data_IF_291670679047
#
_entry.id   IF_291670679047
#
_cell.length_a   1.000
_cell.length_b   1.000
_cell.length_c   1.000
_cell.angle_alpha   90.00
_cell.angle_beta   90.00
_cell.angle_gamma   90.00
#
_symmetry.space_group_name_H-M   'P 1'
#
loop_
_entity.id
_entity.type
_entity.pdbx_description
1 polymer ?
#
# COMPACT_ATOMS: atom_id res chain seq x y z
N UNK A 1 -27.35 21.63 6.64
CA UNK A 1 -26.87 20.95 6.23
C UNK A 1 -26.91 19.85 5.83
N UNK A 2 -27.12 19.35 4.26
CA UNK A 2 -27.70 18.49 3.69
C UNK A 2 -26.58 17.01 3.60
N UNK A 3 -27.87 16.39 3.80
CA UNK A 3 -26.53 14.59 4.04
C UNK A 3 -25.18 14.36 2.86
N UNK A 4 -25.05 15.05 1.61
CA UNK A 4 -25.36 15.17 0.32
C UNK A 4 -23.47 15.75 0.98
N UNK A 5 -23.66 16.83 1.76
CA UNK A 5 -22.69 18.15 2.07
C UNK A 5 -21.76 17.56 3.32
N UNK A 6 -22.40 16.69 4.01
CA UNK A 6 -21.50 16.33 4.97
C UNK A 6 -20.68 15.42 4.28
N UNK A 7 -20.94 13.98 3.59
CA UNK A 7 -20.52 13.41 2.61
C UNK A 7 -19.39 13.61 1.70
N UNK A 8 -19.52 14.75 1.32
CA UNK A 8 -18.88 15.43 0.41
C UNK A 8 -17.19 15.76 1.20
N UNK A 9 -17.62 16.49 2.41
CA UNK A 9 -16.92 17.20 3.17
C UNK A 9 -15.99 15.75 3.98
N UNK A 10 -16.52 14.85 4.39
CA UNK A 10 -15.83 13.21 4.63
C UNK A 10 -15.03 13.37 3.60
N UNK A 11 -15.19 12.86 2.86
CA UNK A 11 -14.57 12.18 1.33
C UNK A 11 -13.48 13.13 1.45
N UNK A 12 -13.22 14.80 1.18
CA UNK A 12 -12.43 15.46 1.05
C UNK A 12 -11.82 15.51 1.93
N UNK A 13 -12.23 15.18 3.25
CA UNK A 13 -10.95 15.47 4.76
C UNK A 13 -10.04 13.29 4.84
N UNK A 14 -11.01 12.87 3.95
CA UNK A 14 -10.47 11.32 3.96
C UNK A 14 -9.63 11.15 3.11
N UNK A 15 -9.71 12.27 1.38
CA UNK A 15 -8.42 12.54 0.49
C UNK A 15 -7.01 13.19 1.40
N UNK A 16 -7.70 14.38 1.90
CA UNK A 16 -6.57 14.73 2.41
C UNK A 16 -5.94 14.20 3.53
N UNK A 17 -6.30 13.26 4.33
CA UNK A 17 -5.50 12.12 5.06
C UNK A 17 -4.98 11.01 4.93
N UNK A 18 -5.09 10.79 3.07
CA UNK A 18 -4.62 9.51 2.67
C UNK A 18 -3.51 10.54 1.48
N UNK A 19 -3.52 11.29 1.29
CA UNK A 19 -2.31 11.98 1.00
C UNK A 19 -1.05 12.61 0.94
N UNK A 20 -0.69 12.15 2.60
CA UNK A 20 0.30 12.21 3.37
C UNK A 20 1.25 10.91 3.11
N UNK A 21 1.42 10.49 2.29
CA UNK A 21 2.13 9.55 1.12
C UNK A 21 2.88 8.55 2.08
N UNK A 22 2.38 8.97 3.49
CA UNK A 22 2.98 7.41 4.54
C UNK A 22 2.48 6.12 4.09
N UNK A 23 1.54 5.24 3.49
CA UNK A 23 0.67 4.29 2.65
C UNK A 23 1.82 4.04 1.93
N UNK A 24 2.17 4.62 0.84
CA UNK A 24 3.06 4.31 -0.61
C UNK A 24 4.04 4.15 0.12
N UNK A 25 4.66 5.25 0.59
CA UNK A 25 6.45 4.70 1.49
C UNK A 25 6.78 3.58 2.36
N UNK A 26 5.91 3.43 3.41
CA UNK A 26 5.30 2.27 4.23
C UNK A 26 5.01 0.79 2.89
N UNK A 27 4.49 0.92 2.41
CA UNK A 27 3.84 -0.09 0.93
C UNK A 27 5.11 -0.18 0.32
N UNK A 28 5.85 0.85 -0.19
CA UNK A 28 6.87 0.45 -0.83
C UNK A 28 7.96 0.14 -0.15
N UNK A 29 8.16 0.25 1.29
CA UNK A 29 9.67 -0.63 2.22
C UNK A 29 9.39 -1.94 2.36
N UNK A 30 7.78 -2.11 2.64
CA UNK A 30 6.88 -3.23 3.04
C UNK A 30 7.32 -4.34 1.76
N UNK A 31 7.15 -4.21 0.52
CA UNK A 31 7.45 -5.00 -0.76
C UNK A 31 9.04 -5.05 -0.88
N UNK A 32 9.90 -4.12 -0.81
CA UNK A 32 11.26 -4.61 -0.78
C UNK A 32 11.65 -5.53 0.55
N UNK A 33 10.71 -5.56 1.54
CA UNK A 33 11.74 -6.40 2.47
C UNK A 33 10.50 -7.94 1.98
N UNK A 34 9.57 -7.58 1.71
CA UNK A 34 8.51 -9.21 0.83
C UNK A 34 9.60 -9.88 0.16
N UNK A 35 10.25 -8.74 -1.02
CA UNK A 35 10.94 -9.45 -2.05
C UNK A 35 12.19 -10.53 -1.56
N UNK A 36 12.66 -10.59 -0.44
CA UNK A 36 13.55 -10.96 0.25
C UNK A 36 13.09 -12.57 0.72
N UNK A 37 12.11 -12.46 0.90
CA UNK A 37 11.12 -14.13 1.26
C UNK A 37 11.66 -14.83 -0.76
N UNK A 38 11.65 -14.43 -1.31
CA UNK A 38 10.91 -14.88 -2.65
C UNK A 38 12.26 -15.81 -3.35
N UNK A 39 13.70 -15.28 -2.83
CA UNK A 39 14.82 -15.38 -3.06
C UNK A 39 15.20 -16.69 -2.05
N UNK A 40 14.56 -16.85 -1.01
CA UNK A 40 14.90 -17.78 0.18
C UNK A 40 13.67 -17.83 1.30
N UNK A 41 13.04 -19.05 0.83
CA UNK A 41 11.82 -19.27 1.52
C UNK A 41 11.99 -19.72 2.19
N UNK A 42 13.34 -20.29 2.93
CA UNK A 42 13.63 -20.14 4.55
C UNK A 42 13.28 -19.19 5.44
N UNK A 43 13.31 -18.17 5.13
CA UNK A 43 12.89 -16.90 5.97
C UNK A 43 11.56 -16.21 5.95
N UNK A 44 10.83 -17.37 5.95
CA UNK A 44 9.15 -16.60 6.17
C UNK A 44 8.75 -15.81 6.48
N UNK A 45 9.34 -15.48 8.59
CA UNK A 45 9.63 -14.59 9.39
C UNK A 45 9.80 -12.95 8.48
N UNK A 46 10.20 -12.73 7.25
CA UNK A 46 10.55 -11.70 6.41
C UNK A 46 9.13 -11.20 5.79
N UNK A 47 8.68 -12.24 5.41
CA UNK A 47 7.27 -11.80 5.24
C UNK A 47 6.43 -11.36 5.50
N UNK A 48 6.00 -11.96 7.07
CA UNK A 48 5.49 -11.68 8.35
C UNK A 48 5.81 -10.20 8.82
N UNK A 49 7.08 -9.68 8.61
CA UNK A 49 7.88 -8.64 8.93
C UNK A 49 7.24 -7.46 8.12
N UNK A 50 7.30 -8.02 6.84
CA UNK A 50 6.50 -6.54 5.95
C UNK A 50 5.68 -6.94 5.97
N UNK A 51 4.69 -7.65 5.99
CA UNK A 51 3.20 -7.40 6.33
C UNK A 51 3.14 -5.95 7.39
N UNK A 52 3.47 -6.90 8.38
CA UNK A 52 3.61 -5.59 9.74
C UNK A 52 4.42 -4.24 9.59
N UNK A 53 5.13 -4.32 8.31
CA UNK A 53 5.45 -2.82 8.54
C UNK A 53 4.38 -1.95 8.01
N UNK A 54 4.03 -2.79 6.49
CA UNK A 54 2.77 -2.47 5.81
C UNK A 54 1.76 -1.77 6.37
N UNK A 55 1.22 -2.47 7.49
CA UNK A 55 -0.08 -2.32 8.38
C UNK A 55 -0.23 -1.10 9.65
N UNK A 56 0.95 -1.76 10.02
CA UNK A 56 1.58 -1.02 11.83
C UNK A 56 2.13 0.36 11.43
N UNK A 57 3.18 0.51 10.38
CA UNK A 57 4.25 1.25 10.60
C UNK A 57 3.21 3.33 9.89
N UNK A 58 2.51 2.99 8.66
CA UNK A 58 1.65 4.72 8.47
C UNK A 58 1.03 4.75 9.72
N UNK A 59 0.30 3.57 10.66
CA UNK A 59 -0.76 3.93 11.67
C UNK A 59 0.25 5.14 12.76
N UNK A 60 0.92 4.43 13.00
CA UNK A 60 1.87 4.95 14.15
C UNK A 60 2.43 6.24 13.42
N UNK A 61 3.22 6.43 12.61
CA UNK A 61 3.76 7.60 12.17
C UNK A 61 3.03 8.63 11.94
N UNK A 62 1.69 8.45 10.99
CA UNK A 62 0.77 9.42 11.09
C UNK A 62 0.24 9.79 12.50
N UNK A 63 0.13 9.01 13.76
CA UNK A 63 0.11 9.77 14.69
C UNK A 63 1.15 10.78 15.14
N UNK A 64 2.22 9.96 14.94
CA UNK A 64 3.77 11.34 15.54
C UNK A 64 3.61 12.43 14.87
N UNK A 65 3.87 12.02 13.09
CA UNK A 65 3.79 13.06 12.17
C UNK A 65 2.92 14.27 11.21
N UNK A 66 1.55 13.60 11.25
CA UNK A 66 0.22 14.13 11.00
C UNK A 66 -0.50 14.96 12.08
N UNK A 67 -0.65 14.10 13.20
CA UNK A 67 -1.99 14.63 13.49
C UNK A 67 -1.74 15.60 14.63
N UNK A 68 -0.25 15.51 14.99
CA UNK A 68 -0.09 17.80 15.76
C UNK A 68 -0.11 18.42 14.86
N UNK A 69 0.24 17.88 13.19
CA UNK A 69 0.41 19.27 12.44
C UNK A 69 -1.74 19.70 12.05
N UNK A 70 -2.29 18.47 11.66
CA UNK A 70 -3.75 18.87 10.90
C UNK A 70 -4.82 19.10 12.06
N UNK A 71 -4.23 18.65 13.64
CA UNK A 71 -5.39 18.19 14.23
C UNK A 71 -6.19 17.03 13.97
N UNK A 72 -6.91 16.16 15.60
CA UNK A 72 -7.25 15.19 15.37
C UNK A 72 -8.95 15.21 15.13
N UNK A 73 -8.99 15.20 13.36
CA UNK A 73 -10.41 15.35 12.97
C UNK A 73 -10.79 13.48 13.59
N UNK A 74 -11.63 13.23 14.64
CA UNK A 74 -12.07 11.98 15.08
C UNK A 74 -13.39 11.71 13.93
N UNK A 75 -13.00 11.28 13.00
CA UNK A 75 -13.83 11.02 11.71
C UNK A 75 -14.60 9.57 12.60
N UNK A 76 -15.81 9.67 12.45
CA UNK A 76 -17.24 8.39 13.55
C UNK A 76 -16.90 7.00 12.78
N UNK A 77 -16.01 6.05 13.20
CA UNK A 77 -15.54 4.84 12.82
C UNK A 77 -17.11 4.21 12.28
N UNK A 78 -17.20 4.46 10.68
CA UNK A 78 -18.21 3.73 10.47
C UNK A 78 -18.20 2.24 10.92
N UNK A 79 -19.04 1.68 11.09
CA UNK A 79 -19.54 0.43 12.01
C UNK A 79 -19.16 -0.73 10.62
N UNK A 80 -17.49 -0.44 10.22
CA UNK A 80 -17.16 -1.26 9.01
C UNK A 80 -16.63 -2.45 9.55
N UNK A 81 -17.09 -3.16 10.98
CA UNK A 81 -16.27 -4.38 11.49
C UNK A 81 -16.62 -5.60 10.05
N UNK A 82 -17.91 -5.41 9.21
CA UNK A 82 -17.84 -6.22 8.08
C UNK A 82 -17.17 -6.12 6.49
N UNK A 83 -16.49 -4.89 6.78
CA UNK A 83 -15.15 -4.41 5.71
C UNK A 83 -13.83 -4.99 6.43
N UNK A 84 -13.30 -4.98 7.27
CA UNK A 84 -12.20 -5.65 7.62
C UNK A 84 -12.12 -6.70 7.63
N UNK A 85 -13.61 -7.56 8.03
CA UNK A 85 -13.74 -9.20 8.00
C UNK A 85 -13.60 -9.56 6.42
N UNK A 86 -14.17 -8.79 5.45
CA UNK A 86 -14.04 -9.11 4.19
C UNK A 86 -12.82 -9.33 3.49
N UNK A 87 -12.16 -8.00 3.63
CA UNK A 87 -10.37 -7.68 3.91
C UNK A 87 -10.05 -8.81 3.66
N UNK A 88 -9.74 -8.91 5.34
CA UNK A 88 -8.68 -10.07 5.68
C UNK A 88 -9.56 -11.51 5.50
N UNK A 89 -10.66 -11.94 4.58
CA UNK A 89 -11.12 -13.14 4.45
C UNK A 89 -10.78 -13.28 2.80
N UNK A 90 -10.49 -11.75 2.21
CA UNK A 90 -10.09 -11.75 0.96
C UNK A 90 -8.72 -12.05 0.95
N UNK A 91 -7.93 -11.64 1.46
CA UNK A 91 -6.31 -11.50 1.88
C UNK A 91 -5.82 -13.28 1.80
N UNK A 92 -6.89 -13.68 3.19
CA UNK A 92 -6.56 -14.96 3.49
C UNK A 92 -7.08 -16.38 2.13
N UNK A 93 -7.92 -15.69 1.03
CA UNK A 93 -8.18 -16.39 -0.17
C UNK A 93 -7.09 -16.13 -0.79
N UNK A 94 -6.98 -15.29 -1.28
CA UNK A 94 -5.75 -14.74 -2.00
C UNK A 94 -4.52 -15.68 -1.81
N UNK A 95 -4.29 -15.99 -0.09
CA UNK A 95 -3.34 -16.68 0.39
C UNK A 95 -3.09 -17.88 0.16
N UNK A 96 -4.19 -18.78 0.23
CA UNK A 96 -4.76 -19.66 0.23
C UNK A 96 -4.70 -20.39 -1.70
N UNK A 97 -5.48 -19.51 -1.81
CA UNK A 97 -4.87 -20.04 -4.04
C UNK A 97 -3.20 -20.11 -3.75
N UNK A 98 -2.80 -18.77 -3.77
CA UNK A 98 -1.08 -18.63 -3.80
C UNK A 98 -0.75 -20.15 -3.50
N UNK A 99 -1.47 -20.15 -2.61
CA UNK A 99 -0.70 -21.59 -1.58
C UNK A 99 -1.16 -23.06 -2.36
N UNK A 100 -2.04 -23.35 -3.25
CA UNK A 100 -2.89 -23.99 -3.89
C UNK A 100 -2.00 -24.39 -4.94
N UNK A 101 -1.54 -23.09 -5.97
CA UNK A 101 -1.47 -22.95 -7.03
C UNK A 101 -0.25 -23.42 -6.93
N UNK A 102 0.46 -22.85 -6.09
CA UNK A 102 2.02 -23.31 -5.78
C UNK A 102 2.74 -25.02 -5.30
N UNK A 103 1.34 -25.80 -5.36
CA UNK A 103 1.60 -27.23 -5.75
C UNK A 103 1.94 -27.67 -6.87
N UNK A 104 0.97 -27.09 -7.93
CA UNK A 104 1.17 -27.37 -9.12
C UNK A 104 2.25 -27.11 -10.12
N UNK A 105 3.16 -28.35 -10.30
CA UNK A 105 4.49 -28.26 -11.10
C UNK A 105 4.71 -27.35 -12.14
N UNK A 106 3.89 -26.80 -12.60
CA UNK A 106 3.72 -26.09 -13.84
C UNK A 106 3.28 -24.45 -13.66
N UNK A 107 3.22 -24.06 -11.91
CA UNK A 107 2.72 -22.82 -11.85
C UNK A 107 3.17 -21.77 -11.44
N UNK A 108 4.91 -22.19 -11.23
CA UNK A 108 6.19 -21.28 -10.94
C UNK A 108 6.02 -19.99 -11.91
N UNK A 109 5.99 -20.33 -13.07
CA UNK A 109 6.22 -19.89 -14.57
C UNK A 109 5.25 -18.85 -14.31
N UNK A 110 4.36 -19.17 -13.82
CA UNK A 110 2.97 -17.71 -13.55
C UNK A 110 3.00 -16.90 -12.43
N UNK A 111 3.85 -17.30 -11.87
CA UNK A 111 4.21 -16.76 -10.20
C UNK A 111 4.06 -15.14 -10.53
N UNK A 112 4.96 -14.87 -11.44
CA UNK A 112 5.02 -13.06 -11.53
C UNK A 112 3.78 -12.14 -11.87
N UNK A 113 3.26 -13.03 -12.89
CA UNK A 113 1.80 -12.59 -13.85
C UNK A 113 1.02 -12.45 -12.96
N UNK A 114 0.22 -13.38 -11.96
CA UNK A 114 -0.34 -14.27 -10.31
C UNK A 114 -0.48 -12.46 -9.89
N UNK A 115 1.05 -12.01 -9.47
CA UNK A 115 1.17 -11.28 -8.31
C UNK A 115 1.19 -9.88 -9.01
N UNK A 116 1.43 -9.93 -10.32
CA UNK A 116 1.03 -8.37 -10.89
C UNK A 116 -0.38 -8.33 -11.24
N UNK A 117 -1.29 -9.36 -11.23
CA UNK A 117 -2.82 -8.97 -10.90
C UNK A 117 -3.38 -9.08 -10.21
N UNK A 118 -3.02 -9.63 -9.14
CA UNK A 118 -3.36 -9.18 -7.43
C UNK A 118 -3.39 -7.90 -7.11
N UNK A 119 -2.14 -7.70 -7.15
CA UNK A 119 -1.41 -6.02 -6.68
C UNK A 119 -2.07 -4.95 -7.92
N UNK A 120 -2.16 -4.97 -9.12
CA UNK A 120 -3.08 -4.07 -9.82
C UNK A 120 -4.26 -4.13 -9.94
N UNK A 121 -5.42 -5.80 -9.18
CA UNK A 121 -6.85 -5.59 -8.92
C UNK A 121 -6.84 -4.61 -7.72
N UNK A 122 -5.88 -5.18 -6.49
CA UNK A 122 -5.53 -4.01 -5.55
C UNK A 122 -5.58 -2.69 -5.68
N UNK A 123 -4.90 -1.97 -6.81
CA UNK A 123 -4.24 -0.86 -6.92
C UNK A 123 -5.71 -0.15 -7.59
N UNK A 124 -6.78 -0.83 -8.22
CA UNK A 124 -7.87 -0.68 -9.57
C UNK A 124 -8.94 0.10 -8.33
N UNK A 125 -8.97 -1.36 -7.23
CA UNK A 125 -10.08 -1.29 -6.26
C UNK A 125 -9.61 0.11 -5.28
N UNK A 126 -8.22 0.44 -4.89
CA UNK A 126 -7.78 1.28 -4.18
C UNK A 126 -8.33 2.93 -5.13
N UNK A 127 -8.24 2.60 -6.04
CA UNK A 127 -8.55 4.16 -7.41
C UNK A 127 -9.76 4.24 -7.36
N UNK A 128 -10.87 3.57 -7.48
CA UNK A 128 -11.92 3.49 -7.06
C UNK A 128 -12.48 3.89 -6.06
N UNK A 129 -12.20 3.52 -5.10
CA UNK A 129 -12.64 3.77 -3.82
C UNK A 129 -12.33 5.62 -3.32
N UNK A 130 -10.73 5.92 -3.61
CA UNK A 130 -10.24 7.17 -2.83
C UNK A 130 -10.11 7.94 -4.50
N UNK A 131 -10.34 7.46 -5.76
CA UNK A 131 -10.23 8.40 -6.43
C UNK A 131 -9.06 9.05 -6.81
N UNK A 132 -7.94 8.71 -7.01
CA UNK A 132 -6.35 9.17 -6.63
C UNK A 132 -5.62 9.01 -8.25
N UNK A 133 -5.47 9.66 -9.14
CA UNK A 133 -4.85 9.12 -9.87
C UNK A 133 -3.95 8.62 -10.35
N UNK A 134 -3.12 8.58 -9.11
CA UNK A 134 -1.57 7.86 -9.50
C UNK A 134 -1.93 5.98 -8.79
N UNK A 135 -2.88 6.21 -8.74
CA UNK A 135 -3.13 4.46 -8.49
C UNK A 135 -3.88 3.79 -9.57
N UNK A 136 -4.37 4.77 -11.08
CA UNK A 136 -4.35 4.42 -12.25
C UNK A 136 -2.99 3.80 -13.02
N UNK A 137 -2.34 4.64 -13.26
CA UNK A 137 -0.81 4.54 -13.69
C UNK A 137 -0.10 3.15 -12.45
N UNK A 138 -0.05 3.14 -11.48
CA UNK A 138 0.58 2.31 -10.24
C UNK A 138 -0.54 0.91 -10.47
N UNK A 139 -1.68 0.81 -11.13
CA UNK A 139 -2.42 -0.33 -11.47
C UNK A 139 -2.06 -1.26 -12.97
N UNK A 140 -1.33 0.09 -14.08
CA UNK A 140 -0.68 -0.21 -15.51
C UNK A 140 0.43 -0.77 -15.37
N UNK A 141 1.29 -0.58 -14.31
CA UNK A 141 2.75 -0.67 -14.09
C UNK A 141 2.79 -1.88 -13.49
N UNK A 142 1.64 -2.38 -12.45
CA UNK A 142 1.42 -3.61 -12.13
C UNK A 142 0.95 -4.45 -13.08
N UNK A 143 0.11 -4.25 -13.88
CA UNK A 143 -0.30 -5.30 -14.73
C UNK A 143 1.21 -5.50 -15.97
N UNK A 144 1.41 -4.67 -16.56
CA UNK A 144 2.75 -4.34 -17.08
C UNK A 144 4.13 -5.21 -16.60
N UNK A 145 4.17 -4.96 -15.03
CA UNK A 145 5.83 -5.41 -14.62
C UNK A 145 5.35 -7.40 -13.96
N UNK A 146 4.35 -7.85 -13.97
CA UNK A 146 3.74 -9.19 -14.27
C UNK A 146 4.17 -9.79 -15.66
N UNK A 147 3.53 -9.23 -16.82
CA UNK A 147 3.63 -9.31 -17.79
C UNK A 147 5.27 -9.70 -18.37
N UNK A 148 5.90 -8.51 -18.21
CA UNK A 148 7.27 -8.91 -18.23
C UNK A 148 8.00 -9.94 -17.80
N UNK A 149 7.57 -10.12 -16.02
CA UNK A 149 8.04 -10.88 -15.62
C UNK A 149 7.67 -12.58 -16.06
N UNK A 150 6.34 -12.52 -16.39
CA UNK A 150 6.09 -13.88 -17.41
C UNK A 150 7.11 -14.26 -18.19
N UNK A 151 7.35 -12.74 -19.42
CA UNK A 151 7.89 -13.40 -19.91
C UNK A 151 9.75 -13.70 -19.90
N UNK A 152 10.37 -13.32 -18.78
CA UNK A 152 11.35 -13.86 -18.29
C UNK A 152 11.32 -15.04 -17.72
N UNK A 153 10.19 -15.34 -16.49
CA UNK A 153 9.85 -16.99 -16.85
C UNK A 153 10.10 -17.94 -17.81
N UNK A 154 9.45 -17.44 -18.73
CA UNK A 154 9.14 -18.13 -20.08
C UNK A 154 10.60 -18.54 -20.48
N UNK A 155 11.80 -17.97 -20.95
CA UNK A 155 12.78 -17.48 -21.08
C UNK A 155 13.64 -18.75 -20.11
N UNK A 156 13.10 -19.13 -19.03
CA UNK A 156 14.35 -20.37 -18.06
C UNK A 156 14.44 -19.39 -16.94
N UNK A 157 14.35 -17.92 -16.63
CA UNK A 157 14.51 -17.68 -15.26
C UNK A 157 13.99 -18.14 -14.20
N UNK A 158 14.61 -18.20 -13.02
CA UNK A 158 13.77 -19.15 -11.58
C UNK A 158 13.09 -17.89 -11.80
N UNK A 159 11.79 -18.43 -11.38
CA UNK A 159 10.71 -17.54 -10.54
C UNK A 159 10.17 -16.60 -9.91
N UNK A 160 11.58 -17.15 -8.64
CA UNK A 160 11.93 -16.52 -7.03
C UNK A 160 12.41 -15.14 -7.16
N UNK A 161 13.78 -15.39 -8.59
CA UNK A 161 14.00 -14.20 -8.28
C UNK A 161 13.51 -13.30 -9.04
N UNK A 162 12.57 -13.51 -10.22
CA UNK A 162 11.54 -12.70 -11.22
C UNK A 162 11.15 -12.03 -10.17
N UNK A 163 10.17 -12.21 -9.50
CA UNK A 163 9.30 -12.18 -8.62
C UNK A 163 10.16 -10.80 -7.40
N UNK A 164 11.41 -11.17 -7.25
CA UNK A 164 11.87 -10.67 -6.06
C UNK A 164 12.46 -9.37 -6.85
N UNK A 165 12.57 -9.22 -8.00
CA UNK A 165 13.32 -8.09 -9.05
C UNK A 165 11.60 -7.13 -9.28
N UNK A 166 11.30 -7.88 -9.62
CA UNK A 166 9.60 -6.93 -9.64
C UNK A 166 9.36 -6.35 -8.27
N UNK A 167 9.17 -6.93 -7.25
CA UNK A 167 9.18 -6.10 -6.11
C UNK A 167 10.31 -4.97 -5.92
N UNK A 168 11.33 -5.34 -5.99
CA UNK A 168 12.22 -4.70 -5.90
C UNK A 168 12.45 -3.24 -6.55
N UNK A 169 11.85 -3.58 -7.58
CA UNK A 169 11.46 -2.38 -8.96
C UNK A 169 10.37 -1.35 -8.15
N UNK A 170 9.15 -2.35 -8.11
CA UNK A 170 7.84 -1.61 -7.28
C UNK A 170 8.61 -0.50 -6.19
N UNK A 171 9.25 -1.38 -5.31
CA UNK A 171 10.04 -0.50 -3.91
C UNK A 171 10.54 0.06 -4.37
N UNK A 172 11.87 0.07 -5.40
CA UNK A 172 12.44 1.45 -5.77
C UNK A 172 11.35 2.78 -6.32
N UNK A 173 10.46 2.40 -6.89
CA UNK A 173 9.43 3.43 -7.40
C UNK A 173 8.77 3.82 -6.31
N UNK A 174 7.71 3.34 -5.99
CA UNK A 174 6.95 3.82 -4.81
C UNK A 174 7.56 4.30 -2.91
N UNK A 175 8.50 3.59 -2.93
CA UNK A 175 9.45 4.35 -1.49
C UNK A 175 9.72 5.94 -1.67
N UNK A 176 10.62 6.16 -3.16
CA UNK A 176 10.72 7.91 -3.05
C UNK A 176 9.61 9.14 -3.22
N UNK A 177 8.68 8.00 -4.36
CA UNK A 177 7.25 8.70 -4.40
C UNK A 177 6.35 9.05 -3.10
N UNK A 178 6.87 7.59 -2.09
CA UNK A 178 5.70 8.36 -0.97
C UNK A 178 6.55 9.48 -0.05
N UNK A 179 8.20 9.18 -0.52
CA UNK A 179 9.24 9.83 0.40
C UNK A 179 8.73 11.34 0.13
N UNK A 180 8.61 11.66 -0.78
CA UNK A 180 8.34 13.29 -1.55
C UNK A 180 6.83 13.68 -1.19
N UNK A 181 5.67 12.85 -1.53
CA UNK A 181 4.68 12.94 -1.14
C UNK A 181 4.75 13.55 0.31
N UNK A 182 5.42 12.73 1.46
CA UNK A 182 5.50 13.02 2.65
C UNK A 182 5.99 14.41 3.11
N UNK A 183 6.91 14.37 2.36
CA UNK A 183 7.95 15.73 2.27
C UNK A 183 7.18 16.87 2.20
N UNK A 184 6.61 17.24 0.94
CA UNK A 184 5.61 17.89 0.19
C UNK A 184 4.63 18.24 1.51
N UNK A 185 3.73 17.08 2.13
CA UNK A 185 2.44 17.47 3.13
C UNK A 185 3.24 18.13 4.17
N UNK A 186 4.48 17.80 4.96
CA UNK A 186 5.41 18.27 5.97
C UNK A 186 5.12 19.61 5.93
N UNK A 187 5.98 20.00 4.48
CA UNK A 187 6.20 21.46 4.10
C UNK A 187 5.04 21.95 4.38
N UNK A 188 3.75 21.96 3.91
CA UNK A 188 2.68 22.69 3.47
C UNK A 188 2.01 22.66 5.02
N UNK A 189 2.28 21.84 5.28
CA UNK A 189 1.36 21.79 7.09
C UNK A 189 2.72 22.12 8.23
N UNK A 190 3.41 22.84 8.67
CA UNK A 190 4.14 23.29 9.33
C UNK A 190 3.35 22.86 10.87
N UNK A 191 4.08 22.61 11.91
CA UNK A 191 3.72 22.45 13.04
C UNK A 191 3.04 24.10 13.71
N UNK A 192 2.38 24.14 14.43
CA UNK A 192 2.21 24.85 14.98
C UNK A 192 2.68 25.67 16.22
N UNK A 193 3.09 26.19 16.12
CA UNK A 193 4.25 26.57 17.84
C UNK A 193 3.23 27.00 18.65
N UNK A 194 3.65 26.77 19.62
CA UNK A 194 2.67 26.73 20.63
C UNK A 194 2.53 28.42 21.71
N UNK A 195 3.65 29.34 20.94
CA UNK A 195 3.79 30.41 21.20
C UNK A 195 2.21 31.11 21.11
N UNK A 196 1.13 30.47 19.83
CA UNK A 196 0.30 31.60 19.05
C UNK A 196 -0.81 31.52 20.09
N UNK A 197 -0.78 30.52 21.41
CA UNK A 197 -1.87 30.31 22.19
C UNK A 197 -1.96 31.43 23.88
N UNK A 198 -0.90 31.85 23.74
CA UNK A 198 -0.30 32.75 25.00
C UNK A 198 -0.27 34.58 24.68
N UNK A 199 -1.08 34.52 23.37
CA UNK A 199 -0.95 35.54 23.14
C UNK A 199 -2.72 36.22 22.95
N UNK A 200 -3.46 35.21 23.33
CA UNK A 200 -5.17 35.91 23.58
C UNK A 200 -5.54 35.69 24.97
N UNK A 201 -5.20 36.16 26.11
CA UNK A 201 -5.75 36.24 27.14
C UNK A 201 -5.60 37.64 27.66
#
# INVERSE_FOLDING_TARGET
MTRIELRQIEQKAHRAFQQDGLNILFAGVALGVIAVFFIDVRHGWVFALGIALAVSMPAFFRRQLVHPRIGYAQFPQSKGMGRHIAAICLAVMCLLLFYALGRIEHFNWLMPLYLGTVFSAAALVATIKFGLSLYYVLTFVLLLSGLAGLGFTMRGHDAGWVVAFQLWGLAAILTPVGLVQLLYFLRKNPTRSTEDTNGRA
#
